data_IF_872903886031
#
_entry.id   IF_872903886031
#
_cell.length_a   1.000
_cell.length_b   1.000
_cell.length_c   1.000
_cell.angle_alpha   90.00
_cell.angle_beta   90.00
_cell.angle_gamma   90.00
#
_symmetry.space_group_name_H-M   'P 1'
#
loop_
_entity.id
_entity.type
_entity.pdbx_description
1 polymer ?
#
# COMPACT_ATOMS: atom_id res chain seq x y z
N UNK A 1 -9.65 0.41 9.87
CA UNK A 1 -11.09 0.77 9.17
C UNK A 1 -11.50 2.17 8.97
N UNK A 2 -10.44 2.97 9.08
CA UNK A 2 -10.62 4.33 8.76
C UNK A 2 -11.09 4.84 7.08
N UNK A 3 -10.43 4.25 6.48
CA UNK A 3 -11.08 3.98 4.64
C UNK A 3 -12.29 3.79 4.62
N UNK A 4 -12.77 2.57 5.19
CA UNK A 4 -14.10 2.35 4.76
C UNK A 4 -14.94 3.20 5.73
N UNK A 5 -14.92 4.01 6.70
CA UNK A 5 -15.44 5.15 7.48
C UNK A 5 -15.68 6.11 6.98
N UNK A 6 -14.50 6.67 6.28
CA UNK A 6 -14.94 8.18 5.62
C UNK A 6 -14.42 8.00 4.10
N UNK A 7 -14.64 6.66 3.55
CA UNK A 7 -14.63 6.46 2.03
C UNK A 7 -13.55 7.27 1.27
N UNK A 8 -12.59 7.55 2.28
CA UNK A 8 -10.79 8.18 1.67
C UNK A 8 -10.27 7.05 1.29
N UNK A 9 -9.45 6.87 -0.07
CA UNK A 9 -8.57 6.36 -0.87
C UNK A 9 -7.30 5.98 0.39
N UNK A 10 -6.92 4.48 0.49
CA UNK A 10 -6.38 4.10 1.62
C UNK A 10 -5.12 4.64 1.46
N UNK A 11 -4.44 4.86 0.16
CA UNK A 11 -3.30 5.32 -0.23
C UNK A 11 -3.26 7.09 0.54
N UNK A 12 -4.21 7.74 0.34
CA UNK A 12 -4.00 8.77 0.91
C UNK A 12 -3.95 8.90 2.50
N UNK A 13 -4.60 8.07 3.18
CA UNK A 13 -4.15 7.93 4.48
C UNK A 13 -2.99 7.57 5.16
N UNK A 14 -2.67 6.67 4.36
CA UNK A 14 -1.06 5.87 4.66
C UNK A 14 0.15 6.87 4.20
N UNK A 15 -0.26 7.33 3.05
CA UNK A 15 0.95 8.43 3.05
C UNK A 15 0.87 9.66 4.00
N UNK A 16 -0.66 10.10 4.52
CA UNK A 16 -0.48 11.25 5.62
C UNK A 16 -0.12 11.18 6.98
N UNK A 17 -0.10 9.69 6.95
CA UNK A 17 0.23 9.07 8.44
C UNK A 17 1.64 8.91 8.20
N UNK A 18 2.42 9.13 7.04
CA UNK A 18 3.90 8.77 7.06
C UNK A 18 3.98 7.03 7.55
N UNK A 19 3.21 5.81 6.96
CA UNK A 19 3.06 4.77 7.72
C UNK A 19 4.31 3.79 6.58
N UNK A 20 3.79 4.73 5.78
CA UNK A 20 4.62 4.12 3.93
C UNK A 20 4.74 5.08 3.62
N UNK A 21 6.01 5.09 2.50
CA UNK A 21 6.51 6.28 1.46
C UNK A 21 5.53 5.91 0.25
N UNK A 22 5.51 6.43 -0.71
CA UNK A 22 4.60 6.68 -1.75
C UNK A 22 5.34 5.34 -2.93
N UNK A 23 6.36 5.29 -2.85
CA UNK A 23 7.49 4.38 -3.55
C UNK A 23 6.95 3.16 -2.66
N UNK A 24 6.78 2.93 -1.43
CA UNK A 24 6.53 1.65 -0.99
C UNK A 24 4.87 1.10 -1.21
N UNK A 25 4.03 2.09 -1.72
CA UNK A 25 2.41 1.53 -1.45
C UNK A 25 2.43 1.76 -3.19
N UNK A 26 3.62 1.69 -4.02
CA UNK A 26 3.24 2.15 -5.55
C UNK A 26 3.50 0.35 -5.61
N UNK A 27 4.78 -0.22 -5.08
CA UNK A 27 5.00 -1.39 -5.02
C UNK A 27 4.02 -2.65 -4.92
N UNK A 28 3.62 -2.51 -3.49
CA UNK A 28 2.57 -3.39 -3.07
C UNK A 28 0.85 -2.73 -3.72
N UNK A 29 0.64 -1.53 -4.15
CA UNK A 29 -0.76 -2.31 -4.67
C UNK A 29 -0.42 -1.50 -6.16
N UNK A 30 0.62 -2.49 -6.71
CA UNK A 30 1.01 -2.60 -8.27
C UNK A 30 -0.11 -3.95 -8.67
N UNK A 31 -0.73 -3.81 -9.40
CA UNK A 31 -1.95 -4.83 -9.89
C UNK A 31 -1.18 -6.09 -10.34
N UNK A 32 -0.03 -5.86 -11.04
CA UNK A 32 0.61 -7.34 -11.12
C UNK A 32 1.47 -7.94 -10.20
N UNK A 33 1.59 -7.41 -8.65
CA UNK A 33 2.36 -7.60 -7.44
C UNK A 33 1.40 -8.46 -6.87
N UNK A 34 0.02 -7.72 -6.94
CA UNK A 34 -1.47 -8.25 -6.38
C UNK A 34 -1.45 -9.57 -6.55
N UNK A 35 -1.33 -9.86 -8.17
CA UNK A 35 -1.92 -11.08 -8.91
C UNK A 35 -0.63 -12.04 -8.92
N UNK A 36 0.33 -12.32 -8.54
CA UNK A 36 1.22 -12.91 -7.95
C UNK A 36 1.23 -13.59 -6.89
N UNK A 37 1.28 -14.60 -6.55
CA UNK A 37 1.63 -15.35 -5.27
C UNK A 37 2.55 -14.84 -4.41
N UNK A 38 2.60 -14.69 -3.11
CA UNK A 38 3.77 -14.12 -2.59
C UNK A 38 3.66 -12.96 -1.78
N UNK A 39 4.51 -12.15 -1.21
CA UNK A 39 3.69 -11.13 -0.36
C UNK A 39 4.52 -9.20 -1.42
N UNK A 40 3.33 -8.90 -1.85
CA UNK A 40 3.52 -7.49 -2.38
C UNK A 40 4.44 -6.79 -1.69
N UNK A 41 5.31 -6.40 -2.35
CA UNK A 41 6.93 -5.78 -1.61
C UNK A 41 7.51 -6.36 -0.85
N UNK A 42 7.82 -7.51 -0.72
CA UNK A 42 8.69 -8.73 -0.52
C UNK A 42 10.00 -7.69 -0.19
N UNK A 43 10.50 -6.88 -1.58
CA UNK A 43 12.19 -6.62 -1.93
C UNK A 43 12.15 -5.42 -0.64
N UNK A 44 10.75 -5.21 -0.34
CA UNK A 44 10.92 -3.61 1.05
C UNK A 44 11.41 -4.57 2.01
N UNK A 45 11.58 -5.67 2.30
CA UNK A 45 11.87 -6.71 4.21
C UNK A 45 13.64 -6.62 3.51
N UNK A 46 14.10 -6.10 4.06
CA UNK A 46 15.35 -6.22 4.39
C UNK A 46 16.20 -6.73 5.92
#
# INVERSE_FOLDING_TARGET
>A
KEAITTGRPIREIVLEKGILTEEELEIILNPQEMTKPGIPGANLLK
#
